data_IF_009240920999
#
_entry.id   IF_009240920999
#
_cell.length_a   1.000
_cell.length_b   1.000
_cell.length_c   1.000
_cell.angle_alpha   90.00
_cell.angle_beta   90.00
_cell.angle_gamma   90.00
#
_symmetry.space_group_name_H-M   'P 1'
#
loop_
_entity.id
_entity.type
_entity.pdbx_description
1 polymer ?
#
# COMPACT_ATOMS: atom_id res chain seq x y z
N UNK A 1 -28.17 -12.51 -16.06
CA UNK A 1 -27.45 -12.44 -17.42
C UNK A 1 -26.53 -11.40 -17.59
N UNK A 2 -26.88 -10.08 -17.41
CA UNK A 2 -26.50 -8.90 -18.18
C UNK A 2 -24.92 -8.73 -16.79
N UNK A 3 -24.65 -8.92 -15.73
CA UNK A 3 -23.58 -8.43 -14.90
C UNK A 3 -23.16 -10.20 -14.80
N UNK A 4 -23.27 -11.03 -15.41
CA UNK A 4 -22.34 -12.41 -15.61
C UNK A 4 -21.79 -12.65 -16.87
N UNK A 5 -22.46 -11.60 -17.97
CA UNK A 5 -21.72 -11.21 -19.26
C UNK A 5 -20.56 -10.36 -18.68
N UNK A 6 -21.10 -9.39 -18.30
CA UNK A 6 -20.00 -8.13 -17.83
C UNK A 6 -18.69 -8.86 -16.90
N UNK A 7 -18.97 -9.26 -15.99
CA UNK A 7 -18.32 -10.11 -15.24
C UNK A 7 -17.30 -11.20 -16.01
N UNK A 8 -17.73 -11.90 -17.28
CA UNK A 8 -16.99 -12.79 -17.94
C UNK A 8 -15.95 -12.17 -18.41
N UNK A 9 -16.62 -11.09 -19.34
CA UNK A 9 -15.47 -10.30 -19.67
C UNK A 9 -14.48 -9.77 -18.83
N UNK A 10 -14.79 -9.22 -17.85
CA UNK A 10 -14.03 -8.60 -16.62
C UNK A 10 -12.25 -9.76 -16.49
N UNK A 11 -13.40 -10.79 -16.49
CA UNK A 11 -12.37 -11.79 -15.64
C UNK A 11 -12.29 -12.71 -16.89
N UNK A 12 -12.29 -12.18 -18.00
CA UNK A 12 -11.35 -13.05 -19.44
C UNK A 12 -9.57 -13.34 -19.94
N UNK A 13 -9.38 -14.18 -19.69
CA UNK A 13 -8.08 -14.66 -19.57
C UNK A 13 -7.41 -14.34 -20.71
N UNK A 14 -6.49 -14.50 -21.72
CA UNK A 14 -4.98 -13.69 -20.83
C UNK A 14 -5.61 -12.19 -20.09
N UNK A 15 -6.24 -11.67 -21.08
CA UNK A 15 -7.12 -9.94 -20.35
C UNK A 15 -8.18 -9.96 -20.95
N UNK A 16 -8.33 -8.51 -20.17
CA UNK A 16 -9.87 -8.37 -20.96
C UNK A 16 -10.32 -7.49 -21.71
N UNK A 17 -11.39 -7.54 -22.73
CA UNK A 17 -10.77 -6.95 -24.03
C UNK A 17 -11.00 -5.06 -24.18
N UNK A 18 -11.51 -4.99 -22.73
CA UNK A 18 -11.37 -3.63 -22.27
C UNK A 18 -10.97 -3.06 -20.80
N UNK A 19 -10.57 -2.05 -20.87
CA UNK A 19 -9.77 -1.55 -19.37
C UNK A 19 -10.75 -2.01 -18.43
N UNK A 20 -10.18 -2.64 -17.26
CA UNK A 20 -11.07 -3.58 -16.27
C UNK A 20 -11.92 -2.11 -15.16
N UNK A 21 -11.46 -0.64 -15.58
CA UNK A 21 -12.30 0.22 -14.89
C UNK A 21 -13.58 0.94 -15.23
N UNK A 22 -13.66 0.35 -17.37
CA UNK A 22 -15.13 0.51 -17.67
C UNK A 22 -15.90 -0.56 -17.68
N UNK A 23 -16.03 -1.88 -16.96
CA UNK A 23 -16.26 -2.54 -16.44
C UNK A 23 -17.22 -2.45 -15.43
N UNK A 24 -16.02 -1.87 -14.14
CA UNK A 24 -16.84 -1.13 -13.26
C UNK A 24 -17.53 -0.26 -13.12
N UNK A 25 -17.58 0.81 -14.06
CA UNK A 25 -18.54 2.09 -14.28
C UNK A 25 -19.59 1.64 -14.81
N UNK A 26 -19.42 0.71 -15.79
CA UNK A 26 -20.84 0.05 -16.49
C UNK A 26 -21.90 -0.57 -14.76
N UNK A 27 -20.54 -1.05 -14.27
CA UNK A 27 -21.68 -2.23 -13.05
C UNK A 27 -22.53 -1.14 -12.19
N UNK A 28 -21.47 0.01 -11.73
CA UNK A 28 -22.06 0.76 -10.73
C UNK A 28 -23.41 1.43 -11.27
N UNK A 29 -23.36 2.03 -12.87
CA UNK A 29 -24.81 2.43 -13.13
C UNK A 29 -26.13 1.64 -13.76
N UNK A 30 -25.62 0.11 -13.90
CA UNK A 30 -26.39 -0.67 -13.59
C UNK A 30 -26.75 -1.18 -11.87
N UNK A 31 -26.46 -1.63 -11.31
CA UNK A 31 -26.46 -2.14 -9.87
C UNK A 31 -26.26 -0.77 -9.05
N UNK A 32 -26.84 -1.01 -7.83
CA UNK A 32 -27.30 -1.14 -6.68
C UNK A 32 -27.11 -2.24 -5.67
N UNK A 33 -27.00 -3.36 -6.29
CA UNK A 33 -27.25 -4.70 -5.84
C UNK A 33 -26.38 -5.31 -5.16
N UNK A 34 -26.37 -6.00 -3.66
CA UNK A 34 -25.96 -6.58 -2.79
C UNK A 34 -25.55 -7.92 -3.20
N UNK A 35 -25.91 -8.50 -4.40
CA UNK A 35 -25.13 -9.90 -4.52
C UNK A 35 -24.27 -10.25 -5.02
N UNK A 36 -23.02 -10.46 -4.28
CA UNK A 36 -21.52 -11.15 -4.82
C UNK A 36 -21.62 -12.04 -5.32
N UNK A 37 -20.45 -12.77 -6.19
CA UNK A 37 -20.12 -14.00 -7.21
C UNK A 37 -19.35 -14.29 -5.59
N UNK A 38 -20.71 -15.79 -5.17
CA UNK A 38 -20.01 -16.91 -4.52
C UNK A 38 -19.13 -17.70 -4.23
N UNK A 39 -18.03 -17.46 -5.20
CA UNK A 39 -17.56 -18.89 -6.17
C UNK A 39 -16.09 -18.12 -5.61
N UNK A 40 -15.24 -17.53 -4.99
CA UNK A 40 -13.86 -17.22 -4.94
C UNK A 40 -12.81 -18.04 -4.66
N UNK A 41 -13.14 -19.26 -3.97
CA UNK A 41 -11.75 -20.20 -3.12
C UNK A 41 -11.82 -20.99 -4.08
N UNK A 42 -12.65 -20.99 -5.64
CA UNK A 42 -11.70 -21.58 -6.85
C UNK A 42 -11.43 -20.64 -8.10
N UNK A 43 -11.43 -19.53 -7.70
CA UNK A 43 -11.03 -18.49 -8.96
C UNK A 43 -9.44 -18.59 -8.93
N UNK A 44 -9.30 -18.21 -10.25
CA UNK A 44 -8.29 -17.97 -10.40
C UNK A 44 -7.82 -16.89 -10.33
N UNK A 45 -6.23 -16.81 -9.57
CA UNK A 45 -5.43 -15.46 -8.78
C UNK A 45 -5.26 -14.40 -9.55
N UNK A 46 -5.32 -14.54 -11.16
CA UNK A 46 -5.27 -12.90 -11.49
C UNK A 46 -7.10 -12.57 -11.75
N UNK A 47 -8.15 -13.71 -11.60
CA UNK A 47 -9.92 -13.10 -11.90
C UNK A 47 -9.54 -12.86 -10.30
N UNK A 48 -8.92 -12.83 -9.19
CA UNK A 48 -8.92 -12.56 -7.86
C UNK A 48 -8.84 -11.25 -7.18
N UNK A 49 -7.61 -11.14 -8.60
CA UNK A 49 -6.91 -9.84 -8.01
C UNK A 49 -7.65 -8.40 -9.09
N UNK A 50 -8.66 -9.14 -9.91
CA UNK A 50 -9.15 -8.22 -10.79
C UNK A 50 -10.88 -7.84 -10.06
N UNK A 51 -10.86 -8.79 -9.24
CA UNK A 51 -11.88 -8.94 -8.28
C UNK A 51 -11.93 -7.84 -7.24
N UNK A 52 -11.00 -8.29 -6.56
CA UNK A 52 -10.42 -7.13 -5.60
C UNK A 52 -10.53 -5.56 -6.07
N UNK A 53 -9.86 -5.03 -7.39
CA UNK A 53 -9.93 -4.10 -7.83
C UNK A 53 -11.05 -3.72 -7.81
N UNK A 54 -12.26 -4.21 -9.06
CA UNK A 54 -13.35 -3.97 -9.02
C UNK A 54 -14.43 -3.92 -7.75
N UNK A 55 -14.22 -4.64 -6.98
CA UNK A 55 -15.02 -4.49 -5.70
C UNK A 55 -14.88 -3.91 -4.74
N UNK A 56 -13.37 -3.19 -4.49
CA UNK A 56 -12.81 -1.92 -3.61
C UNK A 56 -12.91 -0.55 -4.67
N UNK A 57 -13.20 -0.61 -5.28
CA UNK A 57 -13.91 -0.01 -6.61
C UNK A 57 -15.33 0.62 -6.44
N UNK A 58 -15.82 -0.33 -6.41
CA UNK A 58 -17.34 -0.80 -5.77
C UNK A 58 -17.32 0.33 -4.87
N UNK A 59 -16.95 -0.41 -3.43
CA UNK A 59 -17.43 -0.08 -1.95
C UNK A 59 -17.26 1.23 -2.35
N UNK A 60 -15.65 2.08 -2.47
CA UNK A 60 -15.99 3.31 -2.36
C UNK A 60 -16.73 4.25 -2.92
N UNK A 61 -18.06 3.47 -3.68
CA UNK A 61 -19.05 4.93 -4.66
C UNK A 61 -20.46 4.39 -3.34
N UNK A 62 -20.21 3.40 -2.72
CA UNK A 62 -21.16 2.88 -1.65
C UNK A 62 -20.85 2.83 -0.15
N UNK A 63 -20.08 4.29 0.47
CA UNK A 63 -19.75 4.46 1.50
C UNK A 63 -18.90 3.41 2.55
N UNK A 64 -18.26 2.04 1.48
CA UNK A 64 -17.64 0.99 2.22
C UNK A 64 -18.90 0.24 3.29
N UNK A 65 -19.75 0.38 3.02
CA UNK A 65 -21.21 -0.23 3.32
C UNK A 65 -21.35 -1.78 2.79
N UNK A 66 -20.84 -3.19 3.38
CA UNK A 66 -20.90 -4.50 3.21
C UNK A 66 -21.14 -4.93 4.48
N UNK A 67 -22.15 -6.06 4.16
CA UNK A 67 -22.31 -7.06 5.24
C UNK A 67 -20.86 -8.40 5.43
N UNK A 68 -20.22 -7.90 5.99
CA UNK A 68 -18.87 -8.10 6.27
C UNK A 68 -18.81 -9.39 7.40
N UNK A 69 -19.85 -9.32 8.21
CA UNK A 69 -19.87 -10.41 9.09
C UNK A 69 -20.30 -11.43 8.22
N UNK A 70 -21.10 -11.71 7.22
CA UNK A 70 -21.28 -12.71 6.27
C UNK A 70 -20.11 -13.26 5.77
N UNK A 71 -19.23 -13.34 6.03
CA UNK A 71 -17.59 -13.47 6.04
C UNK A 71 -16.63 -13.48 6.54
N UNK A 72 -17.47 -13.88 8.15
CA UNK A 72 -16.65 -14.05 9.29
C UNK A 72 -15.93 -15.13 9.14
N UNK A 73 -16.21 -16.23 8.30
CA UNK A 73 -15.79 -17.77 7.99
C UNK A 73 -14.59 -18.04 7.46
N UNK A 74 -13.80 -16.63 7.06
CA UNK A 74 -12.41 -16.45 6.02
C UNK A 74 -11.37 -16.34 7.18
N UNK A 75 -12.03 -16.01 8.19
CA UNK A 75 -10.95 -15.71 9.70
C UNK A 75 -10.32 -16.80 10.41
N UNK A 76 -11.09 -17.77 10.17
CA UNK A 76 -10.50 -19.28 10.34
C UNK A 76 -9.91 -20.31 9.49
N UNK A 77 -9.76 -19.53 8.25
CA UNK A 77 -8.89 -19.98 7.00
C UNK A 77 -6.74 -19.51 7.16
N UNK A 78 -6.57 -20.52 6.91
CA UNK A 78 -4.98 -19.87 6.52
C UNK A 78 -5.10 -18.54 5.49
N UNK A 79 -3.85 -17.86 5.43
CA UNK A 79 -3.51 -16.72 5.33
C UNK A 79 -3.65 -16.83 3.97
N UNK A 80 -3.32 -17.00 3.27
CA UNK A 80 -2.98 -17.94 1.80
C UNK A 80 -4.49 -18.59 0.92
N UNK A 81 -5.40 -18.55 1.99
CA UNK A 81 -6.57 -19.24 1.31
C UNK A 81 -7.40 -18.05 0.41
N UNK A 82 -7.53 -18.12 -0.94
CA UNK A 82 -8.14 -17.46 -1.58
C UNK A 82 -9.52 -16.66 -1.17
N UNK A 83 -10.46 -17.05 -0.73
CA UNK A 83 -11.15 -15.82 0.23
C UNK A 83 -10.80 -15.08 1.29
N UNK A 84 -9.78 -15.37 2.16
CA UNK A 84 -9.02 -14.62 3.09
C UNK A 84 -8.16 -13.73 2.44
N UNK A 85 -7.30 -14.08 1.70
CA UNK A 85 -6.88 -13.08 1.16
C UNK A 85 -7.42 -11.78 -0.12
N UNK A 86 -8.73 -12.42 -0.63
CA UNK A 86 -9.86 -11.41 -1.28
C UNK A 86 -9.96 -10.24 -0.23
N UNK A 87 -10.39 -10.99 0.75
CA UNK A 87 -11.13 -9.75 1.87
C UNK A 87 -10.23 -9.08 2.40
N UNK A 88 -8.72 -9.72 2.84
CA UNK A 88 -8.06 -8.48 3.15
C UNK A 88 -7.43 -7.67 1.77
N UNK A 89 -7.11 -8.23 1.12
CA UNK A 89 -6.65 -7.06 0.21
C UNK A 89 -7.77 -6.30 -0.62
N UNK A 90 -8.70 -6.47 0.12
CA UNK A 90 -10.61 -5.47 -0.76
C UNK A 90 -10.45 -4.76 0.20
N UNK A 91 -10.15 -4.90 1.97
CA UNK A 91 -9.94 -3.95 2.58
C UNK A 91 -9.15 -2.84 2.50
N UNK A 92 -7.49 -3.87 2.37
CA UNK A 92 -6.26 -2.44 2.42
C UNK A 92 -6.67 -1.60 0.69
N UNK A 93 -7.22 -2.35 -0.16
CA UNK A 93 -7.51 -1.40 -1.53
C UNK A 93 -9.00 0.05 -0.80
N UNK A 94 -9.50 -0.57 0.03
CA UNK A 94 -10.80 0.79 0.25
C UNK A 94 -9.65 1.39 1.55
N UNK A 95 -8.93 1.44 2.04
CA UNK A 95 -7.87 2.07 3.12
C UNK A 95 -7.33 3.26 1.89
N UNK A 96 -7.01 2.57 0.93
CA UNK A 96 -6.13 3.56 -0.33
C UNK A 96 -6.80 4.76 -0.78
N UNK A 97 -8.41 3.93 -0.91
CA UNK A 97 -9.08 4.91 -1.21
C UNK A 97 -10.02 6.13 -0.17
N UNK A 98 -9.61 5.80 1.19
CA UNK A 98 -9.94 6.27 2.37
C UNK A 98 -8.93 6.47 3.36
N UNK A 99 -9.10 6.50 4.47
CA UNK A 99 -8.18 6.45 5.35
C UNK A 99 -8.58 5.26 6.19
N UNK A 100 -7.79 5.28 7.19
CA UNK A 100 -7.41 4.09 8.11
C UNK A 100 -9.10 4.12 9.11
N UNK A 101 -9.23 4.90 9.68
CA UNK A 101 -10.00 5.22 11.02
C UNK A 101 -11.70 4.61 9.84
N UNK A 102 -12.17 5.60 8.91
CA UNK A 102 -13.09 5.13 8.26
C UNK A 102 -13.69 3.70 7.81
N UNK A 103 -12.40 3.31 7.59
CA UNK A 103 -12.82 1.60 7.01
C UNK A 103 -12.65 1.28 8.14
N UNK A 104 -11.76 1.17 9.23
CA UNK A 104 -12.22 0.40 10.46
C UNK A 104 -13.23 0.39 11.08
N UNK A 105 -14.30 1.61 11.20
CA UNK A 105 -15.40 1.98 10.97
C UNK A 105 -16.48 1.58 10.74
N UNK A 106 -15.95 0.63 9.95
CA UNK A 106 -17.18 -0.18 8.37
C UNK A 106 -16.85 -1.90 8.67
N UNK A 107 -16.12 -2.30 9.24
CA UNK A 107 -15.43 -3.09 9.81
C UNK A 107 -15.95 -4.03 11.25
N UNK A 108 -16.88 -5.01 11.28
CA UNK A 108 -17.18 -6.04 12.87
C UNK A 108 -15.86 -5.91 13.31
N UNK A 109 -15.81 -5.99 14.68
CA UNK A 109 -15.11 -6.53 15.63
C UNK A 109 -13.83 -7.64 15.53
N UNK A 110 -14.77 -8.79 14.99
CA UNK A 110 -14.29 -9.78 14.56
C UNK A 110 -13.38 -9.59 13.61
N UNK A 111 -12.94 -8.72 12.82
CA UNK A 111 -12.07 -8.37 11.36
C UNK A 111 -10.55 -7.93 12.38
N UNK A 112 -10.23 -7.56 13.65
CA UNK A 112 -9.61 -6.79 14.17
C UNK A 112 -7.99 -7.21 13.22
N UNK A 113 -8.16 -8.71 13.40
CA UNK A 113 -6.64 -9.55 13.14
C UNK A 113 -6.31 -8.94 11.89
N UNK A 114 -7.32 -8.66 10.80
CA UNK A 114 -7.22 -8.27 9.21
C UNK A 114 -7.99 -6.95 8.60
N UNK A 115 -7.75 -6.51 9.87
CA UNK A 115 -7.94 -4.56 9.95
C UNK A 115 -6.68 -3.58 9.60
N UNK A 116 -6.72 -3.02 8.26
CA UNK A 116 -5.71 -2.15 7.54
C UNK A 116 -4.70 -1.70 8.32
N UNK A 117 -3.40 -1.61 8.68
CA UNK A 117 -2.43 -1.30 9.10
C UNK A 117 -2.45 0.10 8.91
N UNK A 118 -2.08 1.15 9.67
CA UNK A 118 -1.36 2.39 10.07
C UNK A 118 -0.62 2.61 8.71
N UNK A 119 -0.69 3.54 7.23
CA UNK A 119 0.65 3.39 6.45
C UNK A 119 1.84 3.90 6.80
N UNK A 120 2.50 3.81 8.22
CA UNK A 120 3.71 4.57 8.58
C UNK A 120 5.04 4.42 8.33
N UNK A 121 5.80 5.42 7.69
CA UNK A 121 6.88 5.50 7.11
C UNK A 121 7.40 4.17 8.57
N UNK A 122 8.52 3.05 8.03
CA UNK A 122 9.27 2.28 8.75
C UNK A 122 10.97 3.40 8.83
N UNK A 123 11.11 3.98 10.14
CA UNK A 123 12.30 4.46 10.08
C UNK A 123 13.15 3.67 11.05
N UNK A 124 14.40 2.70 10.17
CA UNK A 124 14.92 1.92 10.99
C UNK A 124 16.40 2.07 10.96
N UNK A 125 17.12 3.26 11.85
CA UNK A 125 18.33 3.49 11.95
C UNK A 125 18.68 3.31 13.66
N UNK A 126 19.84 2.16 13.53
CA UNK A 126 20.66 2.05 15.47
C UNK A 126 21.12 3.38 15.79
N UNK A 127 20.09 3.78 16.28
CA UNK A 127 20.85 5.19 16.99
C UNK A 127 21.18 4.91 18.56
N UNK A 128 21.86 3.58 18.77
CA UNK A 128 22.29 2.79 19.74
C UNK A 128 24.05 3.15 19.35
N UNK A 129 24.00 2.78 17.71
CA UNK A 129 25.38 3.12 17.48
C UNK A 129 26.36 4.57 17.32
N UNK A 130 26.86 5.36 18.08
CA UNK A 130 27.20 6.08 18.22
C UNK A 130 27.45 6.93 17.21
N UNK A 131 28.58 6.36 16.13
CA UNK A 131 28.99 7.03 14.73
C UNK A 131 27.55 6.85 13.62
N UNK A 132 26.51 6.37 14.05
CA UNK A 132 25.00 6.46 12.99
C UNK A 132 24.40 7.26 13.79
N UNK A 133 24.21 7.47 15.10
CA UNK A 133 23.91 9.16 15.64
C UNK A 133 24.52 10.31 15.18
N UNK A 134 25.61 10.30 15.21
CA UNK A 134 26.46 11.12 14.31
C UNK A 134 26.16 11.45 12.95
N UNK A 135 25.72 10.60 12.34
CA UNK A 135 25.49 10.32 10.83
C UNK A 135 24.35 11.11 10.67
N UNK A 136 23.32 10.30 11.36
CA UNK A 136 21.74 11.10 11.29
C UNK A 136 21.84 12.62 11.48
N UNK A 137 22.29 13.18 12.71
CA UNK A 137 22.48 14.37 13.00
C UNK A 137 23.30 15.41 11.58
N UNK A 138 24.40 14.80 11.15
CA UNK A 138 25.00 15.78 10.13
C UNK A 138 24.28 15.63 9.33
N UNK A 139 23.32 14.33 8.27
CA UNK A 139 22.41 14.13 7.53
C UNK A 139 21.04 15.04 7.48
N UNK A 140 20.65 14.73 8.63
CA UNK A 140 19.65 16.36 9.27
C UNK A 140 19.65 17.50 9.18
N UNK A 141 21.01 17.83 9.70
CA UNK A 141 21.66 19.10 9.24
C UNK A 141 21.74 19.82 8.02
N UNK A 142 22.04 18.81 7.05
CA UNK A 142 22.15 19.38 5.58
C UNK A 142 21.23 19.65 4.96
N UNK A 143 19.84 18.71 5.38
CA UNK A 143 18.41 18.37 4.86
C UNK A 143 18.58 19.98 5.36
N UNK A 144 18.23 20.07 6.73
CA UNK A 144 17.74 21.30 7.21
C UNK A 144 18.53 22.95 6.37
N UNK A 145 19.28 22.90 6.18
CA UNK A 145 20.43 23.52 5.29
C UNK A 145 20.06 23.29 3.77
N UNK A 146 19.61 23.21 3.10
CA UNK A 146 19.09 22.62 1.89
C UNK A 146 20.68 22.23 1.03
N UNK A 147 21.71 21.49 2.01
CA UNK A 147 22.80 20.71 1.26
C UNK A 147 22.47 20.50 -0.13
N UNK A 148 23.78 20.89 -0.66
CA UNK A 148 23.51 20.27 -2.36
C UNK A 148 24.14 18.66 -2.44
N UNK A 149 23.71 17.78 -3.48
CA UNK A 149 24.15 16.51 -3.42
C UNK A 149 25.50 16.26 -3.03
N UNK A 150 26.24 16.74 -4.02
CA UNK A 150 27.63 16.45 -3.56
C UNK A 150 27.85 17.15 -2.08
N UNK A 151 27.85 17.92 -1.49
CA UNK A 151 27.89 17.77 -0.18
C UNK A 151 27.42 16.97 1.01
N UNK A 152 26.29 15.95 0.10
CA UNK A 152 25.61 14.84 1.21
C UNK A 152 26.78 13.58 0.72
N UNK A 153 26.79 13.88 -0.88
CA UNK A 153 28.08 12.67 -1.02
C UNK A 153 29.30 12.54 -0.39
N UNK A 154 29.89 13.66 -0.23
CA UNK A 154 31.22 13.91 1.05
C UNK A 154 30.60 13.46 2.42
N UNK A 155 29.68 13.69 3.17
CA UNK A 155 29.37 13.39 4.11
C UNK A 155 29.31 11.63 4.17
N UNK A 156 28.15 10.99 3.42
CA UNK A 156 28.05 9.55 3.33
C UNK A 156 29.39 9.11 2.97
N UNK A 157 30.42 9.52 1.90
CA UNK A 157 31.88 9.11 1.47
C UNK A 157 32.42 8.98 2.43
N UNK A 158 32.91 9.86 3.48
CA UNK A 158 33.65 10.10 4.79
C UNK A 158 33.10 8.84 5.54
N UNK A 159 31.81 9.14 5.96
CA UNK A 159 31.20 8.01 6.90
C UNK A 159 32.14 6.70 6.50
N UNK A 160 31.64 6.28 4.98
CA UNK A 160 32.08 4.89 4.78
C UNK A 160 33.82 4.89 4.83
N UNK A 161 34.66 5.93 4.58
CA UNK A 161 36.22 5.63 4.59
C UNK A 161 36.57 5.19 6.51
N UNK A 162 35.95 5.92 7.25
CA UNK A 162 36.10 5.49 8.95
C UNK A 162 35.56 4.05 8.99
N UNK A 163 34.56 4.02 8.67
CA UNK A 163 34.09 2.47 9.11
C UNK A 163 33.71 2.05 7.70
N UNK A 164 34.96 0.54 7.60
CA UNK A 164 35.61 -0.24 6.74
C UNK A 164 34.11 -0.51 6.32
N UNK A 165 33.03 -1.41 6.55
CA UNK A 165 31.94 -1.52 5.79
C UNK A 165 30.66 -0.57 6.00
N UNK A 166 30.96 0.84 6.28
CA UNK A 166 29.99 1.81 6.49
C UNK A 166 29.34 2.36 5.51
N UNK A 167 29.64 1.66 4.03
CA UNK A 167 28.94 2.14 2.98
C UNK A 167 26.82 1.93 2.91
N UNK A 168 26.78 0.65 2.93
CA UNK A 168 25.39 0.50 3.46
C UNK A 168 24.62 0.92 4.44
N UNK A 169 25.62 0.87 5.59
CA UNK A 169 24.95 2.23 6.59
C UNK A 169 24.79 3.06 6.11
N UNK A 170 25.83 4.02 5.88
CA UNK A 170 25.17 5.51 5.25
C UNK A 170 24.58 5.35 4.41
N UNK A 171 24.45 4.75 3.53
CA UNK A 171 22.98 4.87 2.62
C UNK A 171 21.84 4.11 2.85
N UNK A 172 21.85 3.61 3.49
CA UNK A 172 20.62 2.67 4.56
C UNK A 172 20.18 4.12 5.10
N UNK A 173 21.12 4.68 6.41
CA UNK A 173 20.49 5.86 6.81
C UNK A 173 20.53 6.88 6.09
N UNK A 174 20.97 7.33 5.15
CA UNK A 174 20.61 8.39 3.91
C UNK A 174 18.91 8.04 3.82
N UNK A 175 19.02 7.40 3.48
CA UNK A 175 16.99 6.69 2.85
C UNK A 175 16.41 6.65 3.73
N UNK A 176 16.56 6.12 5.26
CA UNK A 176 15.37 6.24 6.68
C UNK A 176 16.04 7.67 6.77
N UNK A 177 16.71 8.65 6.82
CA UNK A 177 16.63 10.06 7.29
C UNK A 177 15.96 10.97 6.20
N UNK A 178 16.03 10.56 4.84
CA UNK A 178 15.20 11.26 3.87
C UNK A 178 14.09 10.63 3.59
N UNK A 179 13.91 9.78 3.84
CA UNK A 179 12.35 9.33 3.58
C UNK A 179 11.16 9.53 5.16
N UNK A 180 11.67 9.78 5.67
CA UNK A 180 11.59 10.28 6.95
C UNK A 180 10.99 11.76 7.08
N UNK A 181 11.72 12.71 6.48
CA UNK A 181 11.96 13.80 6.60
C UNK A 181 11.01 14.42 5.29
N UNK A 182 11.00 13.83 4.19
CA UNK A 182 10.15 14.08 3.50
C UNK A 182 8.51 13.24 3.52
N UNK A 183 8.07 12.52 4.39
CA UNK A 183 6.83 11.67 5.04
C UNK A 183 5.78 12.34 4.72
N UNK A 184 5.73 13.77 4.61
CA UNK A 184 4.33 14.19 4.54
C UNK A 184 3.33 14.10 3.68
N UNK A 185 3.93 13.60 2.32
CA UNK A 185 3.21 13.21 1.36
C UNK A 185 3.50 13.17 -0.01
N UNK A 186 3.13 12.53 -1.17
CA UNK A 186 4.03 11.61 -2.11
C UNK A 186 5.16 13.15 -2.95
N UNK A 187 4.08 13.68 -2.97
CA UNK A 187 5.05 15.26 -4.02
C UNK A 187 5.88 15.57 -2.52
N UNK A 188 6.10 15.35 -1.59
CA UNK A 188 7.22 15.94 -1.06
C UNK A 188 8.56 14.96 -0.92
N UNK A 189 8.00 13.55 -0.81
CA UNK A 189 8.62 12.43 -1.14
C UNK A 189 9.53 12.50 -2.59
N UNK A 190 8.64 13.27 -3.48
CA UNK A 190 9.29 12.66 -4.82
C UNK A 190 10.32 14.44 -5.23
N UNK A 191 9.90 15.28 -4.90
CA UNK A 191 10.83 16.35 -4.52
C UNK A 191 11.98 16.16 -3.56
N UNK A 192 11.63 15.29 -2.42
CA UNK A 192 13.62 14.86 -1.90
C UNK A 192 13.87 13.97 -2.64
N UNK A 193 13.88 13.33 -3.38
CA UNK A 193 14.19 12.44 -4.24
C UNK A 193 14.77 12.62 -5.53
N UNK A 194 13.92 13.63 -6.37
CA UNK A 194 14.47 14.55 -7.41
C UNK A 194 16.02 15.49 -6.85
N UNK A 195 15.60 15.95 -5.74
CA UNK A 195 16.52 16.76 -5.32
C UNK A 195 17.94 16.36 -4.89
N UNK A 196 18.39 15.03 -4.57
CA UNK A 196 19.46 14.21 -4.24
C UNK A 196 19.43 13.38 -5.65
N UNK A 197 19.12 13.19 -6.91
CA UNK A 197 19.36 12.24 -7.71
C UNK A 197 20.25 12.87 -8.59
N UNK A 198 21.34 12.36 -7.88
CA UNK A 198 23.11 12.53 -8.78
C UNK A 198 22.86 11.91 -10.39
#
# INVERSE_FOLDING_TARGET
MILEVIFSQLMRLPDPASLPLFYGSIILELCKTKNMPQRIATMHMTCVDRFVDWFSYHMSNFEYRWSWADWDDCLVLNQHAPKRYFVKEVIEKCMRFSYREKISECLPDSFEEIAPEYPLISYSVDEEERSVKELVAQIENAFRNKATPEELTEILQEFSRQEGSGALTALSTFFAVLLNSAKKTFSHNFAAMTKYHV
#
